data_IF_350968362230
#
_entry.id   IF_350968362230
#
_cell.length_a   1.000
_cell.length_b   1.000
_cell.length_c   1.000
_cell.angle_alpha   90.00
_cell.angle_beta   90.00
_cell.angle_gamma   90.00
#
_symmetry.space_group_name_H-M   'P 1'
#
loop_
_entity.id
_entity.type
_entity.pdbx_description
1 polymer ?
#
# COMPACT_ATOMS: atom_id res chain seq x y z
N UNK A 1 5.38 -12.01 28.02
CA UNK A 1 4.12 -12.89 27.38
C UNK A 1 5.09 -12.84 25.96
N UNK A 2 4.53 -14.11 24.90
CA UNK A 2 4.75 -13.48 23.84
C UNK A 2 3.43 -12.69 22.66
N UNK A 3 4.34 -11.57 22.11
CA UNK A 3 3.07 -11.16 21.55
C UNK A 3 2.71 -11.74 20.32
N UNK A 4 1.48 -11.98 20.54
CA UNK A 4 0.14 -12.60 19.51
C UNK A 4 0.71 -12.12 18.05
N UNK A 5 0.86 -12.83 17.04
CA UNK A 5 1.01 -12.62 15.96
C UNK A 5 -0.24 -12.19 14.94
N UNK A 6 -0.55 -11.33 14.49
CA UNK A 6 -1.25 -10.69 13.13
C UNK A 6 -1.74 -12.34 12.25
N UNK A 7 -2.39 -12.83 12.66
CA UNK A 7 -3.27 -13.61 11.25
C UNK A 7 -3.57 -13.49 9.69
N UNK A 8 -4.11 -12.47 10.04
CA UNK A 8 -4.65 -11.20 8.58
C UNK A 8 -2.86 -11.34 7.66
N UNK A 9 -1.96 -10.90 8.39
CA UNK A 9 -0.56 -10.75 8.18
C UNK A 9 -0.17 -11.89 7.10
N UNK A 10 -1.25 -13.42 7.21
CA UNK A 10 -0.40 -14.26 6.61
C UNK A 10 -0.80 -14.89 5.52
N UNK A 11 -0.05 -15.36 4.80
CA UNK A 11 -0.16 -15.88 3.29
C UNK A 11 -1.03 -17.07 3.38
N UNK A 12 -1.81 -17.29 2.12
CA UNK A 12 -2.28 -18.87 2.37
C UNK A 12 -1.44 -19.97 2.71
N UNK A 13 -0.40 -19.89 2.11
CA UNK A 13 0.84 -20.73 2.35
C UNK A 13 1.25 -21.04 3.48
N UNK A 14 1.66 -19.31 4.27
CA UNK A 14 2.08 -19.19 5.53
C UNK A 14 0.78 -20.23 6.67
N UNK A 15 0.11 -19.52 6.43
CA UNK A 15 -1.75 -19.96 7.72
C UNK A 15 -1.45 -21.68 7.19
N UNK A 16 -1.62 -22.07 6.22
CA UNK A 16 -0.74 -23.70 5.88
C UNK A 16 -0.38 -24.15 6.59
N UNK A 17 0.76 -23.73 6.78
CA UNK A 17 2.28 -24.15 7.44
C UNK A 17 1.86 -24.29 8.69
N UNK A 18 0.95 -23.18 9.27
CA UNK A 18 0.97 -23.14 10.75
C UNK A 18 -0.09 -24.02 11.34
N UNK A 19 -1.25 -23.88 10.72
CA UNK A 19 -1.76 -24.73 10.48
C UNK A 19 -1.71 -26.59 10.32
N UNK A 20 -0.95 -26.93 9.95
CA UNK A 20 -0.32 -28.09 9.97
C UNK A 20 0.61 -28.58 11.20
N UNK A 21 1.46 -27.68 11.28
CA UNK A 21 2.37 -27.16 12.44
C UNK A 21 1.28 -27.81 13.68
N UNK A 22 -0.06 -26.94 14.15
CA UNK A 22 -0.67 -27.15 15.31
C UNK A 22 -1.59 -28.58 14.65
N UNK A 23 -1.26 -29.36 13.97
CA UNK A 23 -2.00 -30.94 13.91
C UNK A 23 -3.39 -30.99 13.19
N UNK A 24 -3.28 -29.32 12.39
CA UNK A 24 -4.81 -29.62 11.69
C UNK A 24 -4.59 -29.68 10.13
N UNK A 25 -5.71 -30.25 9.81
CA UNK A 25 -5.76 -30.30 8.31
C UNK A 25 -5.74 -29.61 7.21
N UNK A 26 -5.00 -29.23 6.33
CA UNK A 26 -4.68 -27.94 5.19
C UNK A 26 -5.76 -27.16 4.89
N UNK A 27 -6.55 -27.91 4.74
CA UNK A 27 -8.20 -27.08 3.79
C UNK A 27 -8.55 -26.24 4.97
N UNK A 28 -8.35 -26.47 6.32
CA UNK A 28 -8.56 -25.39 7.59
C UNK A 28 -8.23 -24.04 7.32
N UNK A 29 -7.05 -24.09 6.44
CA UNK A 29 -6.36 -22.73 6.11
C UNK A 29 -7.35 -21.70 5.35
N UNK A 30 -7.90 -22.47 4.26
CA UNK A 30 -8.38 -22.08 3.30
C UNK A 30 -10.06 -21.43 3.79
N UNK A 31 -10.24 -21.77 4.65
CA UNK A 31 -11.73 -21.51 5.25
C UNK A 31 -11.47 -20.29 6.27
N UNK A 32 -10.13 -20.15 7.21
CA UNK A 32 -9.61 -19.28 8.15
C UNK A 32 -9.22 -17.69 7.06
N UNK A 33 -9.13 -18.55 6.21
CA UNK A 33 -8.48 -17.20 5.15
C UNK A 33 -9.79 -16.51 4.41
N UNK A 34 -10.51 -17.43 4.13
CA UNK A 34 -12.02 -16.65 3.86
C UNK A 34 -12.28 -16.10 4.78
N UNK A 35 -12.35 -16.66 6.10
CA UNK A 35 -13.38 -15.49 7.31
C UNK A 35 -12.83 -14.30 7.54
N UNK A 36 -11.50 -14.60 7.36
CA UNK A 36 -10.36 -13.24 7.54
C UNK A 36 -10.73 -12.23 6.12
N UNK A 37 -10.12 -12.40 4.87
CA UNK A 37 -9.91 -11.91 4.01
C UNK A 37 -11.19 -11.70 2.81
N UNK A 38 -12.58 -13.10 3.07
CA UNK A 38 -13.46 -12.97 2.52
C UNK A 38 -14.74 -12.38 3.12
N UNK A 39 -15.33 -12.94 4.36
CA UNK A 39 -16.05 -12.25 5.20
C UNK A 39 -15.91 -10.97 5.58
N UNK A 40 -15.05 -10.56 6.21
CA UNK A 40 -14.00 -9.58 6.69
C UNK A 40 -13.98 -9.41 8.62
N UNK A 41 -14.32 -11.05 8.49
CA UNK A 41 -14.44 -10.99 10.32
C UNK A 41 -13.50 -10.29 11.29
N UNK A 42 -13.57 -9.69 12.40
CA UNK A 42 -12.97 -9.37 13.19
C UNK A 42 -12.42 -10.32 14.43
N UNK A 43 -12.90 -10.95 14.60
CA UNK A 43 -13.20 -11.79 15.90
C UNK A 43 -12.81 -13.46 15.95
N UNK A 44 -12.24 -13.97 16.09
CA UNK A 44 -12.64 -15.51 15.64
C UNK A 44 -13.98 -16.83 16.49
N UNK A 45 -14.56 -15.98 17.20
CA UNK A 45 -15.69 -16.73 17.09
C UNK A 45 -16.98 -16.28 16.73
N UNK A 46 -16.92 -15.67 15.29
CA UNK A 46 -17.92 -14.95 13.90
C UNK A 46 -17.56 -16.51 13.53
N UNK A 47 -16.38 -17.33 13.36
CA UNK A 47 -15.82 -17.92 12.44
C UNK A 47 -17.05 -19.84 12.92
N UNK A 48 -18.02 -19.73 12.48
CA UNK A 48 -19.02 -20.75 12.72
C UNK A 48 -19.14 -22.22 12.27
N UNK A 49 -17.95 -22.36 11.53
CA UNK A 49 -17.99 -23.79 11.09
C UNK A 49 -16.56 -24.13 11.30
N UNK A 50 -15.81 -23.74 12.49
CA UNK A 50 -14.30 -23.80 13.04
C UNK A 50 -14.93 -24.91 14.44
N UNK A 51 -13.54 -25.71 14.51
CA UNK A 51 -14.17 -26.44 15.84
C UNK A 51 -13.56 -25.11 16.76
N UNK A 52 -14.55 -25.13 18.57
CA UNK A 52 -14.02 -24.53 19.21
C UNK A 52 -12.71 -24.52 19.72
N UNK A 53 -12.06 -25.83 20.04
CA UNK A 53 -10.69 -26.13 20.34
C UNK A 53 -9.77 -25.24 19.36
N UNK A 54 -9.88 -25.21 17.78
CA UNK A 54 -8.96 -25.02 17.08
C UNK A 54 -9.15 -23.28 17.17
N UNK A 55 -10.29 -22.67 17.46
CA UNK A 55 -10.57 -21.25 17.30
C UNK A 55 -9.81 -20.60 19.17
N UNK A 56 -10.06 -21.62 20.00
CA UNK A 56 -9.29 -21.07 20.59
C UNK A 56 -7.80 -21.10 21.47
N UNK A 57 -7.12 -22.00 20.56
CA UNK A 57 -5.35 -22.09 20.10
C UNK A 57 -5.41 -20.79 19.60
N UNK A 58 -6.40 -20.40 18.86
CA UNK A 58 -5.64 -18.96 17.33
C UNK A 58 -5.57 -17.87 18.28
N UNK A 59 -6.90 -17.73 18.68
CA UNK A 59 -6.67 -16.28 20.26
C UNK A 59 -5.68 -16.53 21.26
N UNK A 60 -4.79 -17.94 21.46
CA UNK A 60 -4.17 -17.56 22.28
C UNK A 60 -2.25 -17.24 21.33
N UNK A 61 -2.34 -17.93 20.25
CA UNK A 61 -1.04 -16.99 19.85
C UNK A 61 -1.23 -16.20 18.27
N UNK A 62 -2.54 -15.71 17.92
CA UNK A 62 -3.26 -14.86 16.92
C UNK A 62 -3.91 -13.85 17.43
N UNK A 63 -4.09 -12.89 16.29
CA UNK A 63 -5.17 -11.33 16.76
C UNK A 63 -5.23 -11.53 15.05
N UNK A 64 -6.81 -10.67 14.89
CA UNK A 64 -6.94 -10.27 13.81
C UNK A 64 -6.70 -8.99 13.85
N UNK A 65 -6.28 -8.37 12.55
CA UNK A 65 -6.17 -6.86 13.25
C UNK A 65 -7.53 -6.02 12.42
N UNK A 66 -8.13 -5.47 13.32
CA UNK A 66 -9.06 -4.85 13.30
C UNK A 66 -9.09 -2.83 13.74
N UNK A 67 -8.90 -2.04 12.91
CA UNK A 67 -8.64 -0.93 13.65
C UNK A 67 -10.20 -0.16 13.88
N UNK A 68 -9.82 0.81 14.61
CA UNK A 68 -10.86 1.51 15.19
C UNK A 68 -10.91 2.87 14.52
N UNK A 69 -12.08 2.81 13.75
CA UNK A 69 -12.59 4.46 13.29
C UNK A 69 -12.71 5.65 14.25
N UNK A 70 -11.64 5.81 14.82
CA UNK A 70 -11.07 7.03 15.39
C UNK A 70 -12.09 8.49 15.08
N UNK A 71 -12.23 8.77 13.70
CA UNK A 71 -12.49 9.91 13.15
C UNK A 71 -13.10 9.23 11.41
N UNK A 72 -14.65 10.00 11.25
CA UNK A 72 -14.75 9.43 9.86
C UNK A 72 -15.32 11.20 9.29
N UNK A 73 -14.44 11.60 8.29
CA UNK A 73 -14.93 12.69 7.51
C UNK A 73 -15.21 12.68 6.10
N UNK A 74 -17.04 13.14 5.81
CA UNK A 74 -17.25 13.02 4.28
C UNK A 74 -17.51 14.26 3.97
N UNK A 75 -17.10 14.37 2.52
CA UNK A 75 -16.86 15.44 1.60
C UNK A 75 -18.18 15.87 0.87
N UNK A 76 -18.55 16.95 -0.05
CA UNK A 76 -19.51 16.86 -0.58
C UNK A 76 -19.80 16.14 -1.87
N UNK A 77 -18.34 15.27 -2.33
CA UNK A 77 -18.25 14.22 -3.64
C UNK A 77 -18.42 13.00 -3.28
N UNK A 78 -18.86 12.89 -2.11
CA UNK A 78 -18.68 10.89 -1.29
C UNK A 78 -17.47 10.93 -1.25
N UNK A 79 -16.10 11.55 -1.54
CA UNK A 79 -14.87 10.85 -0.91
C UNK A 79 -15.08 11.15 0.77
N UNK A 80 -14.41 10.21 1.39
CA UNK A 80 -14.56 9.58 3.18
C UNK A 80 -13.29 9.82 3.15
N UNK A 81 -12.70 10.08 4.26
CA UNK A 81 -11.61 10.50 4.86
C UNK A 81 -11.73 9.55 6.25
N UNK A 82 -10.57 8.38 6.95
CA UNK A 82 -10.77 8.01 8.03
C UNK A 82 -9.27 8.49 8.85
N UNK A 83 -9.48 8.47 10.13
CA UNK A 83 -8.35 8.31 11.39
C UNK A 83 -8.74 7.32 11.60
N UNK A 84 -7.74 5.70 11.48
CA UNK A 84 -7.64 4.79 11.89
C UNK A 84 -6.88 4.43 13.01
N UNK A 85 -7.21 3.78 14.16
CA UNK A 85 -6.66 3.12 15.11
C UNK A 85 -5.98 2.23 15.86
N UNK A 86 -4.63 1.75 15.50
CA UNK A 86 -4.34 0.26 15.43
C UNK A 86 -4.21 0.00 17.00
N UNK A 87 -4.18 -1.19 16.82
CA UNK A 87 -3.65 -2.02 18.17
C UNK A 87 -3.16 -1.23 19.21
N UNK A 88 -2.12 -0.87 18.74
CA UNK A 88 -0.90 -0.59 19.50
C UNK A 88 -1.25 1.28 19.73
N UNK A 89 -2.02 1.68 19.39
CA UNK A 89 -2.18 3.12 19.80
C UNK A 89 -1.94 4.10 18.80
N UNK A 90 -1.52 3.76 17.35
CA UNK A 90 -0.91 4.89 16.31
C UNK A 90 -2.33 4.91 15.44
N UNK A 91 -2.09 6.40 15.17
CA UNK A 91 -3.37 6.57 14.05
C UNK A 91 -2.18 6.53 12.53
N UNK A 92 -3.30 6.19 11.43
CA UNK A 92 -3.12 6.27 10.23
C UNK A 92 -4.11 6.96 9.58
N UNK A 93 -3.95 7.44 8.47
CA UNK A 93 -5.18 8.04 7.01
C UNK A 93 -5.26 6.69 6.40
N UNK A 94 -6.75 6.71 6.05
CA UNK A 94 -7.23 5.94 4.77
C UNK A 94 -8.32 7.01 4.14
N UNK A 95 -8.52 6.78 3.10
CA UNK A 95 -9.34 7.40 2.21
C UNK A 95 -9.92 6.91 0.87
N UNK A 96 -10.88 6.66 1.02
CA UNK A 96 -12.10 5.83 0.21
C UNK A 96 -12.74 7.52 -1.13
N UNK A 97 -12.33 7.44 -1.90
CA UNK A 97 -12.89 8.07 -3.42
C UNK A 97 -14.08 7.14 -4.20
N UNK A 98 -15.00 7.84 -4.28
CA UNK A 98 -15.84 7.16 -5.45
C UNK A 98 -15.63 7.61 -6.92
N UNK A 99 -15.58 6.77 -7.71
CA UNK A 99 -15.40 6.92 -9.35
C UNK A 99 -16.72 5.91 -10.04
N UNK A 100 -16.90 6.68 -11.04
CA UNK A 100 -17.86 5.57 -12.16
C UNK A 100 -17.02 4.40 -12.63
N UNK A 101 -15.90 4.20 -12.20
CA UNK A 101 -15.34 2.84 -12.43
C UNK A 101 -14.99 2.48 -11.20
N UNK A 102 -15.71 2.47 -9.97
CA UNK A 102 -15.75 1.55 -8.79
C UNK A 102 -15.17 2.77 -8.02
N UNK A 103 -14.94 2.18 -6.41
CA UNK A 103 -15.04 3.08 -5.22
C UNK A 103 -13.36 2.66 -5.18
N UNK A 104 -12.54 3.76 -4.91
CA UNK A 104 -10.82 3.47 -4.95
C UNK A 104 -10.32 3.95 -3.26
N UNK A 105 -9.66 2.69 -2.74
CA UNK A 105 -8.95 3.13 -1.56
C UNK A 105 -7.30 3.79 -1.55
N UNK A 106 -7.36 4.42 -0.34
CA UNK A 106 -5.84 5.55 -0.78
C UNK A 106 -5.66 4.53 0.65
N UNK A 107 -4.25 3.65 0.81
CA UNK A 107 -4.05 3.77 1.96
C UNK A 107 -2.38 3.61 2.39
N UNK A 108 -2.16 3.20 3.92
CA UNK A 108 -1.55 4.27 4.57
C UNK A 108 -0.37 2.69 4.42
N UNK A 109 1.08 2.31 4.96
CA UNK A 109 2.14 1.75 4.88
C UNK A 109 2.73 1.63 5.83
N UNK A 110 2.78 2.63 7.00
CA UNK A 110 3.57 3.24 8.04
C UNK A 110 2.98 4.00 9.05
N UNK A 111 3.47 3.97 10.27
CA UNK A 111 2.83 4.71 11.08
C UNK A 111 4.20 5.80 10.56
N UNK A 112 3.38 7.11 10.44
CA UNK A 112 4.67 8.11 10.24
C UNK A 112 5.33 7.48 8.98
N UNK A 113 6.62 8.45 8.62
CA UNK A 113 7.21 8.67 7.17
C UNK A 113 8.61 8.75 7.39
N UNK A 114 9.89 8.46 7.18
CA UNK A 114 10.63 8.95 7.37
C UNK A 114 11.65 9.40 6.27
N UNK A 115 11.35 9.89 4.98
CA UNK A 115 11.33 9.78 3.63
C UNK A 115 11.94 11.50 4.14
N UNK A 116 11.26 12.27 4.35
CA UNK A 116 11.95 13.65 4.99
C UNK A 116 11.21 14.61 3.61
N UNK A 117 10.38 13.69 2.97
CA UNK A 117 9.69 14.77 1.77
C UNK A 117 9.38 16.09 2.51
N UNK A 118 9.79 17.61 2.30
CA UNK A 118 9.75 18.74 2.66
C UNK A 118 7.88 19.74 2.16
N UNK A 119 7.15 18.85 1.56
CA UNK A 119 6.16 19.20 1.03
C UNK A 119 4.60 18.10 1.64
N UNK A 120 5.19 17.39 2.62
CA UNK A 120 4.46 15.90 3.18
C UNK A 120 4.16 16.04 4.52
N UNK A 121 2.92 16.00 4.91
CA UNK A 121 3.04 16.55 6.45
C UNK A 121 3.23 14.80 7.16
N UNK A 122 3.01 13.97 6.59
CA UNK A 122 3.52 12.11 7.06
C UNK A 122 4.90 12.31 7.64
N UNK A 123 5.47 13.18 7.21
CA UNK A 123 7.19 13.05 7.34
C UNK A 123 7.51 13.75 8.80
N UNK A 124 6.47 14.39 9.59
CA UNK A 124 6.95 15.54 10.43
C UNK A 124 6.73 14.70 11.85
N UNK A 125 6.70 13.98 12.31
CA UNK A 125 6.19 13.12 12.89
C UNK A 125 7.69 11.76 13.15
N UNK A 126 8.19 11.64 11.75
CA UNK A 126 9.19 10.70 11.23
C UNK A 126 8.36 9.53 11.29
N UNK A 127 8.91 8.59 11.19
CA UNK A 127 8.06 6.73 11.07
C UNK A 127 8.29 6.45 12.90
N UNK A 128 7.47 6.17 12.67
CA UNK A 128 6.97 5.13 14.50
C UNK A 128 7.85 3.57 13.77
N UNK A 129 6.70 2.93 13.08
CA UNK A 129 6.54 1.69 12.72
C UNK A 129 6.07 1.67 11.15
N UNK A 130 6.74 0.47 10.49
CA UNK A 130 5.83 -0.66 9.57
C UNK A 130 4.49 -0.85 10.01
N UNK A 131 3.28 -0.80 9.06
CA UNK A 131 2.70 -1.78 8.90
C UNK A 131 2.38 -3.04 8.60
N UNK A 132 1.91 -4.03 9.43
CA UNK A 132 1.91 -4.70 9.12
C UNK A 132 1.01 -5.63 7.83
N UNK A 133 1.10 -6.83 6.88
CA UNK A 133 0.05 -6.95 5.76
C UNK A 133 -1.04 -7.26 6.49
N UNK A 134 -1.81 -7.84 7.58
CA UNK A 134 -2.77 -7.72 8.09
C UNK A 134 -3.51 -6.27 7.85
N UNK A 135 -2.85 -5.53 8.98
CA UNK A 135 -2.77 -3.95 9.11
C UNK A 135 -3.67 -3.13 7.67
N UNK A 136 -2.69 -3.37 6.96
CA UNK A 136 -3.03 -2.87 5.47
C UNK A 136 -4.13 -2.98 5.00
N UNK A 137 -4.42 -4.59 5.13
CA UNK A 137 -5.78 -4.82 4.61
C UNK A 137 -7.10 -4.74 5.17
N UNK A 138 -6.36 -4.22 6.86
CA UNK A 138 -7.79 -4.11 7.70
C UNK A 138 -8.32 -2.60 7.18
N UNK A 139 -7.51 -1.91 6.93
CA UNK A 139 -7.84 -0.53 6.26
C UNK A 139 -9.10 -0.77 5.30
N UNK A 140 -8.88 -1.64 4.19
CA UNK A 140 -9.88 -1.51 2.93
C UNK A 140 -10.80 -2.46 3.71
N UNK A 141 -10.97 -3.32 4.91
CA UNK A 141 -12.04 -4.34 4.98
C UNK A 141 -13.01 -3.26 6.11
N UNK A 142 -12.20 -2.18 7.16
CA UNK A 142 -12.87 -1.26 7.68
C UNK A 142 -13.63 -0.89 6.86
N UNK A 143 -12.77 0.17 6.12
CA UNK A 143 -13.53 0.99 5.36
C UNK A 143 -14.84 0.33 3.98
N UNK A 144 -14.84 -0.63 3.60
CA UNK A 144 -15.88 -1.65 3.26
C UNK A 144 -16.76 -1.28 4.07
N UNK A 145 -16.64 -2.20 4.96
CA UNK A 145 -17.58 -2.34 5.95
C UNK A 145 -18.69 -1.05 6.25
N UNK A 146 -17.61 0.18 6.52
CA UNK A 146 -18.40 1.26 7.01
C UNK A 146 -19.39 1.74 5.50
N UNK A 147 -18.54 1.98 4.70
CA UNK A 147 -19.51 2.75 3.23
C UNK A 147 -20.37 1.55 2.60
N UNK A 148 -20.32 0.39 3.05
CA UNK A 148 -21.13 -1.03 2.48
C UNK A 148 -21.38 -1.09 1.20
N UNK A 149 -20.20 -0.66 0.69
CA UNK A 149 -20.31 -1.08 -0.94
C UNK A 149 -18.48 -1.35 -1.10
N UNK A 150 -18.71 -2.68 -2.36
CA UNK A 150 -17.15 -2.84 -2.52
C UNK A 150 -16.14 -1.88 -3.01
N UNK A 151 -15.24 -1.74 -2.38
CA UNK A 151 -13.58 -1.55 -2.65
C UNK A 151 -13.05 -1.86 -3.98
N UNK A 152 -13.06 -1.41 -5.13
CA UNK A 152 -12.63 -2.19 -6.62
C UNK A 152 -11.00 -2.00 -6.60
N UNK A 153 -10.59 -0.71 -6.52
CA UNK A 153 -9.14 -0.19 -6.76
C UNK A 153 -8.49 0.01 -5.52
N UNK A 154 -7.17 0.02 -5.07
CA UNK A 154 -6.14 0.53 -4.01
C UNK A 154 -5.08 1.26 -4.71
N UNK A 155 -4.69 2.20 -3.97
CA UNK A 155 -3.55 3.12 -3.97
C UNK A 155 -2.77 3.48 -2.81
N UNK A 156 -1.51 2.91 -3.09
CA UNK A 156 -0.42 2.74 -1.37
C UNK A 156 0.11 4.50 -1.45
N UNK A 157 -0.62 5.02 -1.50
CA UNK A 157 -0.12 6.62 -1.39
C UNK A 157 -0.67 7.33 0.05
N UNK A 158 -0.77 6.91 0.74
CA UNK A 158 -1.15 7.27 2.16
C UNK A 158 0.00 7.61 3.18
N UNK A 159 -0.04 7.14 4.26
CA UNK A 159 1.42 7.95 5.13
C UNK A 159 1.92 6.22 4.83
N UNK A 160 3.49 6.88 5.10
CA UNK A 160 4.28 5.89 4.91
C UNK A 160 5.12 5.81 3.26
N UNK A 161 6.17 5.25 3.13
CA UNK A 161 7.12 4.88 1.99
C UNK A 161 6.64 3.46 2.06
N UNK A 162 5.59 2.67 0.82
CA UNK A 162 5.55 1.60 0.21
C UNK A 162 7.03 0.77 0.10
N UNK A 163 8.34 1.21 -0.64
CA UNK A 163 9.13 0.15 -0.64
C UNK A 163 10.08 0.37 0.35
N UNK A 164 9.92 1.15 1.62
CA UNK A 164 10.63 0.84 2.78
C UNK A 164 10.25 0.31 3.70
N UNK A 165 8.90 -0.24 3.37
CA UNK A 165 7.98 -1.69 3.78
C UNK A 165 7.77 -2.71 3.23
N UNK A 166 8.51 -3.30 2.15
CA UNK A 166 8.89 -4.10 1.09
C UNK A 166 8.24 -5.09 1.29
N UNK A 167 8.57 -5.85 2.63
CA UNK A 167 7.93 -7.55 2.61
C UNK A 167 7.02 -7.31 3.00
N UNK A 168 6.05 -6.54 4.31
CA UNK A 168 4.92 -6.20 4.47
C UNK A 168 4.18 -6.32 3.25
N UNK A 169 4.37 -4.89 1.99
CA UNK A 169 4.00 -4.73 1.37
C UNK A 169 3.71 -5.85 0.27
N UNK A 170 4.39 -6.36 0.18
CA UNK A 170 4.50 -7.72 -1.44
C UNK A 170 3.70 -8.83 -0.45
N UNK A 171 3.20 -8.90 0.94
CA UNK A 171 2.50 -9.76 1.63
C UNK A 171 1.07 -9.41 1.42
N UNK A 172 1.05 -8.28 1.54
CA UNK A 172 -0.17 -7.55 1.67
C UNK A 172 -1.10 -7.41 -0.10
N UNK A 173 -0.01 -7.50 -0.92
CA UNK A 173 -0.63 -7.53 -2.26
C UNK A 173 -0.63 -9.00 -2.93
N UNK A 174 -0.44 -9.76 -2.17
CA UNK A 174 -0.42 -11.25 -2.32
C UNK A 174 -2.07 -11.34 -1.44
N UNK A 175 -1.80 -11.06 -0.47
CA UNK A 175 -3.12 -11.46 0.18
C UNK A 175 -4.79 -11.11 -0.57
N UNK A 176 -4.19 -9.40 -0.74
CA UNK A 176 -5.69 -8.95 -1.22
C UNK A 176 -6.06 -9.06 -2.56
N UNK A 177 -4.94 -9.43 -3.68
CA UNK A 177 -5.30 -10.27 -4.63
C UNK A 177 -5.42 -11.80 -4.82
N UNK A 178 -5.14 -12.51 -3.61
CA UNK A 178 -5.85 -13.83 -3.81
C UNK A 178 -6.91 -14.55 -4.32
N UNK A 179 -7.51 -15.07 -4.74
CA UNK A 179 -8.81 -15.04 -5.01
C UNK A 179 -9.66 -15.85 -4.36
N UNK A 180 -9.15 -16.92 -3.27
CA UNK A 180 -9.60 -17.10 -1.81
C UNK A 180 -10.54 -16.16 -0.97
N UNK A 181 -9.70 -14.60 -1.43
CA UNK A 181 -10.09 -13.35 -0.63
C UNK A 181 -11.21 -12.51 -1.17
N UNK A 182 -10.80 -10.99 -1.20
CA UNK A 182 -11.58 -9.85 -1.71
C UNK A 182 -11.04 -9.75 -3.12
N UNK A 183 -10.18 -10.29 -3.77
CA UNK A 183 -9.73 -10.80 -4.95
C UNK A 183 -9.66 -8.80 -5.60
N UNK A 184 -8.95 -8.29 -5.79
CA UNK A 184 -8.69 -7.40 -6.20
C UNK A 184 -7.22 -7.47 -6.87
N UNK A 185 -7.45 -7.17 -8.00
CA UNK A 185 -6.72 -7.56 -9.40
C UNK A 185 -5.18 -6.79 -9.78
N UNK A 186 -4.53 -7.31 -9.59
CA UNK A 186 -3.09 -6.35 -9.45
C UNK A 186 -3.02 -4.81 -10.36
N UNK A 187 -3.80 -5.23 -11.55
CA UNK A 187 -4.06 -3.97 -12.56
C UNK A 187 -4.66 -2.86 -12.27
N UNK A 188 -6.05 -3.23 -10.98
CA UNK A 188 -6.58 -2.28 -10.37
C UNK A 188 -5.67 -1.59 -9.49
N UNK A 189 -3.89 -2.21 -8.33
CA UNK A 189 -3.51 -1.25 -7.87
C UNK A 189 -2.88 -0.75 -7.83
N UNK A 190 -2.28 0.48 -7.53
CA UNK A 190 -1.22 1.34 -7.55
C UNK A 190 -0.54 1.46 -6.97
N UNK A 191 1.12 1.37 -7.16
CA UNK A 191 1.95 1.76 -5.84
C UNK A 191 2.57 3.01 -6.09
N UNK A 192 2.83 4.15 -5.00
CA UNK A 192 3.58 5.34 -5.53
C UNK A 192 4.98 4.79 -4.34
N UNK A 193 6.07 5.62 -4.87
CA UNK A 193 7.38 5.42 -4.23
C UNK A 193 8.30 6.76 -4.98
N UNK A 194 9.07 6.94 -3.42
CA UNK A 194 9.88 8.29 -3.89
C UNK A 194 11.01 7.92 -4.32
N UNK A 195 11.08 6.49 -4.66
CA UNK A 195 12.48 6.11 -5.62
C UNK A 195 13.34 5.21 -4.46
N UNK A 196 13.36 4.38 -3.90
CA UNK A 196 14.30 3.73 -3.16
C UNK A 196 14.66 2.65 -4.41
N UNK A 197 15.86 2.86 -4.70
CA UNK A 197 16.44 2.58 -6.47
C UNK A 197 16.43 0.72 -6.06
N UNK A 198 16.81 0.20 -4.67
CA UNK A 198 17.50 -0.62 -4.55
C UNK A 198 16.10 -1.82 -4.28
N UNK A 199 14.97 -1.48 -4.13
CA UNK A 199 13.61 -1.92 -3.91
C UNK A 199 13.28 -1.63 -4.90
N UNK A 200 13.64 -0.74 -5.57
CA UNK A 200 12.43 -0.58 -7.34
C UNK A 200 13.17 -1.75 -7.97
N UNK A 201 14.22 -2.15 -8.56
CA UNK A 201 14.99 -3.60 -8.58
C UNK A 201 14.74 -4.28 -8.50
N UNK A 202 14.32 -4.51 -6.63
CA UNK A 202 13.65 -6.13 -5.81
C UNK A 202 12.16 -6.25 -6.66
N UNK A 203 11.78 -4.86 -6.77
CA UNK A 203 9.83 -5.23 -7.06
C UNK A 203 9.91 -5.60 -9.17
N UNK A 204 11.21 -5.37 -9.84
CA UNK A 204 10.92 -5.42 -10.87
C UNK A 204 11.05 -7.03 -11.10
N UNK A 205 11.80 -7.74 -9.95
CA UNK A 205 12.04 -8.84 -10.18
C UNK A 205 10.76 -9.32 -9.92
N UNK A 206 9.66 -9.18 -9.11
CA UNK A 206 8.21 -9.93 -8.94
C UNK A 206 7.76 -9.70 -10.01
N UNK A 207 8.03 -9.10 -11.27
CA UNK A 207 6.73 -8.87 -12.39
C UNK A 207 5.45 -8.90 -12.12
N UNK A 208 5.50 -8.08 -11.02
CA UNK A 208 3.82 -7.81 -10.66
C UNK A 208 3.03 -7.23 -11.74
N UNK A 209 2.06 -7.28 -11.68
CA UNK A 209 1.04 -6.36 -12.81
C UNK A 209 0.66 -5.04 -12.35
N UNK A 210 0.80 -4.47 -11.18
CA UNK A 210 0.19 -3.50 -10.73
C UNK A 210 1.21 -1.95 -11.80
N UNK A 211 0.31 -0.36 -11.49
CA UNK A 211 0.69 0.16 -11.72
C UNK A 211 1.58 1.06 -11.06
N UNK A 212 2.83 1.06 -11.58
CA UNK A 212 4.05 1.83 -10.83
C UNK A 212 3.85 3.00 -11.10
N UNK A 213 3.81 4.25 -9.84
CA UNK A 213 3.71 5.79 -9.55
C UNK A 213 5.17 6.13 -9.27
N UNK A 214 6.36 6.92 -9.88
CA UNK A 214 7.14 7.38 -9.03
C UNK A 214 7.27 8.87 -8.90
N UNK A 215 6.85 9.26 -7.76
CA UNK A 215 7.20 10.61 -6.82
C UNK A 215 8.73 11.20 -7.58
N UNK A 216 8.61 12.14 -8.54
CA UNK A 216 9.38 12.91 -9.07
C UNK A 216 9.59 14.38 -8.71
N UNK A 217 8.56 14.73 -9.28
CA UNK A 217 8.19 16.41 -8.32
C UNK A 217 9.48 17.40 -8.68
N UNK A 218 10.61 16.91 -8.96
CA UNK A 218 11.76 18.04 -9.50
C UNK A 218 12.00 17.41 -11.08
N UNK A 219 12.56 18.72 -11.78
CA UNK A 219 13.45 18.56 -13.15
C UNK A 219 14.96 18.29 -12.89
N UNK A 220 15.37 18.43 -11.58
CA UNK A 220 17.18 18.33 -11.47
C UNK A 220 16.89 18.39 -9.97
N UNK A 221 18.71 17.57 -9.35
CA UNK A 221 18.85 17.40 -8.56
C UNK A 221 18.86 18.41 -7.19
N UNK A 222 19.17 19.45 -7.83
CA UNK A 222 19.45 20.65 -6.86
C UNK A 222 17.59 20.99 -6.38
N UNK A 223 17.01 20.97 -7.40
CA UNK A 223 15.52 21.38 -6.89
C UNK A 223 14.65 19.79 -5.76
N UNK A 224 15.30 18.54 -6.70
CA UNK A 224 14.69 17.42 -5.96
C UNK A 224 15.42 17.53 -4.44
N UNK A 225 16.38 17.53 -4.38
CA UNK A 225 17.11 17.30 -3.93
C UNK A 225 16.75 18.59 -1.95
N UNK A 226 16.08 19.70 -2.41
CA UNK A 226 15.48 20.42 -2.08
C UNK A 226 14.19 20.06 -1.11
N UNK A 227 13.73 19.64 -1.72
CA UNK A 227 12.16 18.92 -1.91
C UNK A 227 11.95 17.64 -1.40
N UNK A 228 12.78 16.16 -1.48
CA UNK A 228 12.60 15.00 -1.26
C UNK A 228 14.20 14.76 -0.92
N UNK A 229 14.40 14.58 0.36
CA UNK A 229 16.18 14.19 0.79
C UNK A 229 16.60 12.64 0.38
N UNK A 230 15.95 11.95 -0.16
CA UNK A 230 16.22 10.80 -1.12
C UNK A 230 16.74 10.95 -1.93
N UNK A 231 16.57 12.34 -3.15
CA UNK A 231 17.49 12.40 -4.06
C UNK A 231 19.33 12.65 -3.81
N UNK A 232 19.18 12.50 -2.58
CA UNK A 232 20.50 12.94 -2.09
C UNK A 232 21.48 11.24 -2.05
N UNK A 233 20.97 10.40 -1.66
CA UNK A 233 21.12 8.95 -1.94
C UNK A 233 20.81 8.44 -3.36
N UNK A 234 19.82 8.54 -4.58
CA UNK A 234 19.37 8.17 -5.60
C UNK A 234 18.84 9.38 -6.32
N UNK A 235 20.16 10.12 -6.74
CA UNK A 235 20.18 11.18 -7.90
C UNK A 235 19.03 11.03 -8.87
N UNK A 236 18.24 11.83 -9.54
CA UNK A 236 17.33 11.57 -10.89
C UNK A 236 17.83 10.55 -11.96
N UNK A 237 19.29 10.93 -12.31
CA UNK A 237 19.34 10.12 -13.31
C UNK A 237 19.63 8.53 -12.87
N UNK A 238 19.95 8.00 -11.54
CA UNK A 238 20.20 6.66 -11.14
C UNK A 238 18.54 5.97 -10.86
N UNK A 239 18.11 7.10 -10.47
CA UNK A 239 16.58 6.88 -10.48
C UNK A 239 15.74 6.77 -11.68
N UNK A 240 15.90 7.32 -12.62
CA UNK A 240 15.55 7.19 -14.22
C UNK A 240 16.16 5.94 -14.94
N UNK A 241 17.40 5.79 -14.41
CA UNK A 241 18.06 4.42 -14.82
C UNK A 241 17.45 3.30 -14.14
N UNK A 242 16.92 3.13 -13.06
CA UNK A 242 15.88 2.42 -12.51
C UNK A 242 14.73 1.98 -12.74
N UNK A 243 13.96 3.15 -13.04
CA UNK A 243 12.65 3.14 -13.74
C UNK A 243 12.60 2.15 -15.07
N UNK A 244 14.03 2.77 -16.37
CA UNK A 244 13.96 1.75 -17.38
C UNK A 244 14.16 0.50 -17.08
N UNK A 245 14.99 0.11 -16.42
CA UNK A 245 15.15 -1.67 -15.86
C UNK A 245 14.37 -1.84 -15.30
N UNK A 246 13.35 -1.60 -14.76
CA UNK A 246 11.53 -1.66 -14.63
C UNK A 246 10.97 -2.01 -15.58
N UNK A 247 10.88 -0.76 -16.29
CA UNK A 247 10.11 -1.12 -17.41
C UNK A 247 10.34 -2.21 -18.69
N UNK A 248 12.22 -2.35 -18.57
CA UNK A 248 12.33 -3.39 -19.33
C UNK A 248 12.12 -5.18 -18.90
N UNK A 249 11.90 -5.27 -17.62
CA UNK A 249 11.91 -6.11 -16.71
C UNK A 249 10.40 -6.97 -17.03
N UNK A 250 9.60 -5.89 -16.60
CA UNK A 250 8.30 -5.81 -16.40
C UNK A 250 7.42 -6.00 -17.41
N UNK A 251 7.49 -5.03 -18.46
CA UNK A 251 6.95 -4.57 -20.05
C UNK A 251 5.76 -3.60 -19.47
N UNK A 252 5.86 -3.18 -18.29
CA UNK A 252 4.75 -2.35 -17.68
C UNK A 252 5.12 -0.57 -17.66
N UNK A 253 4.35 0.03 -18.23
CA UNK A 253 4.07 1.60 -17.77
C UNK A 253 4.72 1.77 -16.87
N UNK A 254 5.27 3.54 -16.67
CA UNK A 254 5.42 3.83 -14.71
C UNK A 254 4.96 5.00 -15.13
N UNK A 255 4.41 5.07 -14.33
CA UNK A 255 3.47 6.80 -14.54
C UNK A 255 4.59 7.88 -13.28
N UNK A 256 4.56 9.36 -13.35
CA UNK A 256 5.17 9.80 -13.02
C UNK A 256 4.53 11.22 -12.15
N UNK A 257 4.52 11.50 -10.83
CA UNK A 257 3.87 12.53 -10.11
C UNK A 257 4.63 13.75 -9.79
N UNK A 258 4.26 15.28 -10.55
CA UNK A 258 5.00 16.00 -9.90
C UNK A 258 4.02 16.88 -9.53
N UNK A 259 4.42 17.26 -8.21
CA UNK A 259 3.15 18.52 -7.13
C UNK A 259 3.76 19.70 -7.87
N UNK A 260 3.12 20.63 -8.39
CA UNK A 260 4.00 21.89 -8.80
C UNK A 260 3.44 22.88 -7.36
N UNK A 261 4.71 23.06 -6.97
CA UNK A 261 4.86 24.29 -5.62
C UNK A 261 5.64 25.42 -6.73
N UNK A 262 4.32 26.69 -6.21
CA UNK A 262 4.71 27.53 -6.67
C UNK A 262 6.26 28.35 -6.29
N UNK A 263 6.79 28.99 -7.61
CA UNK A 263 8.17 29.36 -7.39
C UNK A 263 9.53 28.65 -7.02
N UNK A 264 9.16 27.19 -7.09
CA UNK A 264 9.81 26.46 -6.73
C UNK A 264 10.21 25.65 -8.07
N UNK A 265 9.25 24.36 -8.72
CA UNK A 265 9.56 23.66 -9.69
C UNK A 265 8.15 24.18 -10.58
N UNK A 266 7.69 24.97 -10.78
CA UNK A 266 6.18 25.33 -11.54
C UNK A 266 6.51 26.14 -12.95
N UNK A 267 8.18 26.70 -12.89
CA UNK A 267 8.23 27.59 -13.96
C UNK A 267 8.26 26.27 -15.45
N UNK A 268 8.53 27.28 -16.61
CA UNK A 268 8.61 26.55 -17.59
C UNK A 268 10.27 25.92 -17.69
N UNK A 269 10.83 26.59 -17.48
CA UNK A 269 12.57 25.95 -17.37
C UNK A 269 12.54 24.65 -16.25
N UNK A 270 11.76 24.50 -15.27
CA UNK A 270 11.63 23.09 -14.95
C UNK A 270 10.40 22.15 -15.81
N UNK A 271 9.25 22.48 -16.79
CA UNK A 271 9.12 21.88 -17.23
C UNK A 271 9.32 21.13 -18.47
N UNK A 272 10.60 21.68 -19.18
CA UNK A 272 11.22 21.44 -20.31
C UNK A 272 12.02 20.21 -19.86
N UNK A 273 13.00 19.84 -19.26
CA UNK A 273 13.75 18.67 -18.86
C UNK A 273 12.85 17.64 -19.04
N UNK A 274 12.16 18.13 -17.72
CA UNK A 274 10.56 16.64 -17.44
C UNK A 274 10.19 15.97 -18.63
N UNK A 275 9.71 17.50 -19.57
CA UNK A 275 9.13 16.48 -20.77
C UNK A 275 9.84 16.32 -21.79
N UNK A 276 10.84 16.31 -22.14
CA UNK A 276 11.80 15.75 -22.96
C UNK A 276 13.25 14.87 -22.61
N UNK A 277 13.90 15.05 -21.48
CA UNK A 277 14.54 14.32 -20.63
C UNK A 277 14.44 13.21 -19.93
N UNK A 278 13.17 13.35 -19.24
CA UNK A 278 12.90 12.04 -18.46
C UNK A 278 12.04 11.22 -18.69
N UNK A 279 10.94 12.07 -19.38
CA UNK A 279 9.54 11.14 -19.93
C UNK A 279 9.75 11.57 -21.50
N UNK A 280 10.57 10.18 -22.60
CA UNK A 280 10.62 10.37 -23.36
C UNK A 280 9.18 9.45 -23.43
N UNK A 281 7.96 10.15 -23.82
CA UNK A 281 6.82 9.99 -23.46
C UNK A 281 6.51 9.94 -25.20
N UNK A 282 6.24 8.72 -26.14
CA UNK A 282 5.47 7.93 -26.69
C UNK A 282 3.82 8.64 -26.67
N UNK A 283 4.00 9.26 -26.18
CA UNK A 283 2.45 9.68 -25.17
C UNK A 283 2.39 11.77 -25.67
N UNK A 284 3.09 12.00 -25.42
CA UNK A 284 3.35 13.55 -25.52
C UNK A 284 2.56 14.32 -26.88
N UNK A 285 2.99 13.85 -27.76
CA UNK A 285 2.47 14.44 -29.29
C UNK A 285 1.02 14.22 -29.56
N UNK A 286 0.65 12.78 -28.63
CA UNK A 286 -0.97 12.64 -28.96
C UNK A 286 -1.90 12.60 -28.15
N UNK A 287 -1.67 13.56 -27.05
CA UNK A 287 -1.92 14.65 -25.84
C UNK A 287 -2.16 15.67 -25.49
N UNK A 288 -1.81 16.31 -26.23
CA UNK A 288 -1.77 18.14 -26.15
C UNK A 288 -2.36 18.61 -26.91
#
# INVERSE_FOLDING_TARGET
METKRCISSLTLEQLTAELKAMGQPGFRAKQLFHWVHQKLVTDFSAMTDQPKALLAKLEEAFYIAAPIIERRQEAKDGTVKYLLRMADGNCIETVVMRYHYGNTVCVSTQAGCRMGCRFCASTQAGRVRNLEAGEICSEIYTAQKDIGERISHIVLMGIGEPLDNFDEVMRFLENISSPEGVNIGMRNISLSTCGLVPKLDQLAEKKLQLTLSVSLHAPNNDIRSGMMPVNDAYPVEVLMQAVRRYQETTGRRVSFEYSMVRGVNDSDACARPVSYTHLRAHETAANL
#
